data_IF_734635886706
#
_entry.id   IF_734635886706
#
_cell.length_a   1.000
_cell.length_b   1.000
_cell.length_c   1.000
_cell.angle_alpha   90.00
_cell.angle_beta   90.00
_cell.angle_gamma   90.00
#
_symmetry.space_group_name_H-M   'P 1'
#
loop_
_entity.id
_entity.type
_entity.pdbx_description
1 polymer ?
#
# COMPACT_ATOMS: atom_id res chain seq x y z
N UNK A 1 17.80 -15.83 25.30
CA UNK A 1 18.77 -15.10 24.17
C UNK A 1 19.47 -13.88 24.72
N UNK A 2 20.24 -13.25 24.39
CA UNK A 2 20.45 -11.90 24.53
C UNK A 2 19.63 -10.91 24.15
N UNK A 3 19.24 -9.99 23.96
CA UNK A 3 18.18 -8.79 24.06
C UNK A 3 19.14 -7.82 22.78
N UNK A 4 18.49 -7.86 21.41
CA UNK A 4 18.90 -7.67 20.01
C UNK A 4 18.73 -5.94 20.39
N UNK A 5 19.51 -5.22 19.32
CA UNK A 5 19.37 -3.89 19.25
C UNK A 5 18.22 -3.64 18.72
N UNK A 6 17.77 -4.56 17.89
CA UNK A 6 16.20 -4.21 17.15
C UNK A 6 15.06 -4.13 18.73
N UNK A 7 15.05 -5.57 19.36
CA UNK A 7 14.37 -5.51 20.82
C UNK A 7 14.67 -4.35 22.05
N UNK A 8 15.53 -3.92 21.75
CA UNK A 8 15.45 -3.05 22.80
C UNK A 8 15.36 -1.11 22.03
N UNK A 9 15.09 -1.23 20.80
CA UNK A 9 14.53 0.00 19.82
C UNK A 9 13.15 -0.49 20.14
N UNK A 10 12.37 -1.87 19.44
CA UNK A 10 10.65 -1.65 19.76
C UNK A 10 10.45 -1.82 21.43
N UNK A 11 11.06 -1.83 22.31
CA UNK A 11 10.68 -1.25 23.92
C UNK A 11 11.13 0.22 23.71
N UNK A 12 11.67 1.02 23.36
CA UNK A 12 11.84 2.28 23.61
C UNK A 12 10.68 3.08 23.00
N UNK A 13 9.83 2.72 21.47
CA UNK A 13 9.24 3.16 20.85
C UNK A 13 7.91 2.65 20.96
N UNK A 14 7.82 1.48 22.19
CA UNK A 14 6.70 1.14 22.52
C UNK A 14 6.34 2.39 23.60
N UNK A 15 7.60 2.28 24.78
CA UNK A 15 7.26 2.95 25.48
C UNK A 15 6.59 4.21 25.21
N UNK A 16 7.79 5.18 24.24
CA UNK A 16 7.48 6.83 23.39
C UNK A 16 6.06 6.82 22.93
N UNK A 17 5.49 5.64 22.15
CA UNK A 17 4.17 5.48 21.14
C UNK A 17 4.43 6.81 19.96
N UNK A 18 3.09 7.20 19.65
CA UNK A 18 3.15 8.43 18.33
C UNK A 18 3.08 7.50 16.97
N UNK A 19 3.82 8.09 16.13
CA UNK A 19 3.76 8.10 14.32
C UNK A 19 5.33 7.76 14.13
N UNK A 20 5.31 6.36 14.13
CA UNK A 20 6.64 5.80 14.23
C UNK A 20 6.50 5.30 12.28
N UNK A 21 7.48 5.62 11.36
CA UNK A 21 7.66 5.07 9.92
C UNK A 21 9.10 4.45 9.56
N UNK A 22 8.58 3.43 8.92
CA UNK A 22 9.32 1.92 8.62
C UNK A 22 10.27 2.14 7.45
N UNK A 23 11.78 2.74 7.53
CA UNK A 23 12.42 2.72 6.02
C UNK A 23 13.45 1.73 6.06
N UNK A 24 13.64 1.74 4.50
CA UNK A 24 14.59 0.03 3.54
C UNK A 24 14.57 -0.63 2.76
N UNK A 25 14.74 -0.41 1.56
CA UNK A 25 15.57 -1.58 0.75
C UNK A 25 14.61 -2.65 0.65
N UNK A 26 14.18 -3.59 -0.22
CA UNK A 26 13.41 -4.70 -0.31
C UNK A 26 14.04 -5.69 0.52
N UNK A 27 13.10 -6.07 1.87
CA UNK A 27 14.14 -7.56 2.74
C UNK A 27 15.20 -6.84 3.29
N UNK A 28 14.56 -5.63 4.02
CA UNK A 28 15.28 -5.05 5.05
C UNK A 28 14.91 -5.66 6.32
N UNK A 29 13.84 -6.39 6.33
CA UNK A 29 12.92 -6.66 7.60
C UNK A 29 11.94 -5.78 8.48
N UNK A 30 11.16 -4.41 7.39
CA UNK A 30 10.44 -3.84 7.66
C UNK A 30 9.35 -4.28 8.33
N UNK A 31 8.37 -5.03 7.66
CA UNK A 31 6.95 -5.79 7.75
C UNK A 31 7.54 -6.96 9.07
N UNK A 32 8.81 -7.63 9.11
CA UNK A 32 8.79 -8.26 10.40
C UNK A 32 9.02 -7.69 11.66
N UNK A 33 9.51 -5.84 11.46
CA UNK A 33 9.75 -5.41 12.57
C UNK A 33 8.62 -4.86 12.89
N UNK A 34 7.60 -4.40 11.84
CA UNK A 34 6.27 -4.12 12.32
C UNK A 34 5.56 -4.56 12.99
N UNK A 35 5.80 -6.25 12.58
CA UNK A 35 5.33 -7.22 13.53
C UNK A 35 5.53 -7.27 14.88
N UNK A 36 6.56 -7.65 15.05
CA UNK A 36 7.32 -7.25 16.49
C UNK A 36 7.23 -6.62 17.15
N UNK A 37 7.14 -5.04 16.86
CA UNK A 37 6.97 -3.78 17.33
C UNK A 37 5.07 -3.58 17.89
N UNK A 38 4.52 -4.26 16.91
CA UNK A 38 2.97 -4.50 17.21
C UNK A 38 2.44 -5.44 18.20
N UNK A 39 3.51 -6.47 18.60
CA UNK A 39 3.57 -7.70 18.97
C UNK A 39 3.65 -7.08 20.95
N UNK A 40 4.80 -6.23 20.21
CA UNK A 40 5.25 -5.24 21.85
C UNK A 40 4.15 -4.11 22.41
N UNK A 41 3.14 -3.34 21.55
CA UNK A 41 2.30 -2.75 21.80
C UNK A 41 0.99 -3.15 22.52
N UNK A 42 0.92 -4.69 22.05
CA UNK A 42 -0.34 -5.50 22.56
C UNK A 42 -0.03 -5.71 23.96
N UNK A 43 1.25 -5.95 24.30
CA UNK A 43 1.60 -6.62 25.60
C UNK A 43 1.94 -5.67 26.28
N UNK A 44 1.91 -4.09 26.39
CA UNK A 44 1.89 -2.86 27.18
C UNK A 44 0.60 -2.44 26.88
N UNK A 45 -0.76 -3.07 26.13
CA UNK A 45 -1.94 -2.21 26.51
C UNK A 45 -2.25 -1.44 25.67
N UNK A 46 -1.27 -0.97 24.80
CA UNK A 46 -1.71 -0.05 23.80
C UNK A 46 -2.45 -0.36 22.57
N UNK A 47 -2.83 0.80 22.05
CA UNK A 47 -3.94 0.58 21.06
C UNK A 47 -3.04 1.27 19.51
N UNK A 48 -2.37 0.09 18.94
CA UNK A 48 -1.61 0.62 17.81
C UNK A 48 -3.04 0.27 16.26
N UNK A 49 -2.44 1.27 15.45
CA UNK A 49 -2.65 1.72 14.27
C UNK A 49 -1.65 0.89 13.20
N UNK A 50 -1.26 -0.09 12.19
CA UNK A 50 -0.69 -0.56 11.05
C UNK A 50 -1.30 0.06 9.82
N UNK A 51 -0.40 1.08 9.45
CA UNK A 51 -0.55 0.89 7.82
C UNK A 51 0.38 0.87 6.98
N UNK A 52 -0.30 -0.27 5.80
CA UNK A 52 0.69 -0.39 5.33
C UNK A 52 0.50 0.32 3.89
N UNK A 53 1.73 0.57 3.67
CA UNK A 53 1.87 1.66 2.56
C UNK A 53 2.93 0.94 0.87
N UNK A 54 3.15 -0.42 1.58
CA UNK A 54 3.70 -0.99 0.38
C UNK A 54 2.68 -1.91 -0.14
N UNK A 55 2.31 -1.11 -1.79
CA UNK A 55 1.08 -1.22 -2.59
C UNK A 55 1.44 -2.63 -3.53
N UNK A 56 2.72 -2.65 -3.29
CA UNK A 56 3.77 -4.02 -4.47
C UNK A 56 3.41 -5.19 -3.31
N UNK A 57 3.92 -5.24 -1.96
CA UNK A 57 3.98 -6.55 -1.13
C UNK A 57 3.44 -6.71 -0.27
N UNK A 58 1.95 -5.98 -0.19
CA UNK A 58 1.02 -5.55 1.12
C UNK A 58 1.02 -6.93 1.82
N UNK A 59 1.01 -6.57 3.02
CA UNK A 59 0.33 -7.35 4.24
C UNK A 59 -1.15 -7.27 4.93
N UNK A 60 -1.61 -5.98 4.50
CA UNK A 60 -2.75 -5.50 4.94
C UNK A 60 -3.82 -5.39 4.31
N UNK A 61 -4.90 -6.50 3.07
CA UNK A 61 -5.76 -5.90 2.34
C UNK A 61 -4.81 -6.50 0.83
N UNK A 62 -5.50 -5.98 -0.68
CA UNK A 62 -4.83 -6.43 -1.65
C UNK A 62 -3.73 -5.79 -2.25
N UNK A 63 -2.91 -5.74 -3.03
CA UNK A 63 -2.37 -5.18 -3.69
C UNK A 63 -2.75 -4.21 -4.57
N UNK A 64 -2.05 -2.92 -5.15
CA UNK A 64 -2.61 -1.74 -5.39
C UNK A 64 -3.30 -0.93 -4.62
N UNK A 65 -3.62 -0.99 -3.13
CA UNK A 65 -4.13 -0.32 -2.00
C UNK A 65 -2.74 -0.07 -1.05
N UNK A 66 -3.44 1.33 -0.19
CA UNK A 66 -2.99 1.41 1.27
C UNK A 66 -3.66 0.49 1.76
N UNK A 67 -3.07 -0.30 3.01
CA UNK A 67 -4.59 -0.72 4.39
C UNK A 67 -3.97 0.08 5.32
N UNK A 68 -5.43 -0.04 6.23
CA UNK A 68 -4.99 0.42 7.79
C UNK A 68 -5.60 -1.12 8.13
N UNK A 69 -4.82 -1.52 9.49
CA UNK A 69 -5.72 -2.71 10.71
C UNK A 69 -5.30 -1.97 11.83
N UNK A 70 -6.41 -1.73 12.79
CA UNK A 70 -6.25 -1.56 14.04
C UNK A 70 -5.82 -2.96 15.25
N UNK A 71 -4.71 -3.31 15.76
CA UNK A 71 -3.71 -4.08 16.18
C UNK A 71 -4.64 -3.36 17.96
N UNK A 72 -5.13 -4.12 18.48
CA UNK A 72 -5.47 -4.15 20.20
C UNK A 72 -5.23 -5.28 20.82
N UNK A 73 -5.23 -6.07 19.64
CA UNK A 73 -5.39 -7.53 20.76
C UNK A 73 -4.63 -8.13 19.58
N UNK A 74 -4.11 -9.98 20.44
CA UNK A 74 -3.48 -10.70 19.42
C UNK A 74 -4.46 -11.28 18.49
N UNK A 75 -5.38 -11.33 18.45
CA UNK A 75 -6.60 -11.46 17.15
C UNK A 75 -6.54 -10.60 16.00
N UNK A 76 -6.36 -9.47 16.08
CA UNK A 76 -6.16 -8.42 15.32
C UNK A 76 -4.80 -8.70 14.58
N UNK A 77 -3.76 -9.46 15.08
CA UNK A 77 -2.58 -9.65 14.23
C UNK A 77 -2.20 -10.68 13.69
N UNK A 78 -3.40 -11.52 14.24
CA UNK A 78 -3.55 -12.86 13.49
C UNK A 78 -4.45 -12.46 11.89
N UNK A 79 -5.20 -12.13 12.23
CA UNK A 79 -5.75 -11.48 11.11
C UNK A 79 -5.30 -10.02 10.05
N UNK A 80 -4.44 -9.92 10.12
CA UNK A 80 -3.47 -8.50 9.85
C UNK A 80 -3.81 -8.32 8.30
N UNK A 81 -3.77 -9.75 7.63
CA UNK A 81 -4.20 -8.92 5.75
C UNK A 81 -5.42 -8.88 6.10
N UNK A 82 -6.37 -8.46 6.83
CA UNK A 82 -7.81 -8.27 6.68
C UNK A 82 -7.99 -6.68 6.86
N UNK A 83 -7.63 -5.74 5.95
CA UNK A 83 -7.93 -4.34 5.99
C UNK A 83 -9.06 -3.89 6.86
N UNK A 84 -8.83 -3.08 7.89
CA UNK A 84 -10.08 -2.14 8.43
C UNK A 84 -10.58 -1.31 7.25
N UNK A 85 -9.55 -0.36 6.79
CA UNK A 85 -10.02 0.83 5.99
C UNK A 85 -9.28 0.50 4.88
N UNK A 86 -9.13 0.84 3.14
CA UNK A 86 -8.23 0.93 2.13
C UNK A 86 -8.36 2.45 1.45
N UNK A 87 -7.28 2.31 0.75
CA UNK A 87 -7.04 3.75 0.01
C UNK A 87 -6.34 2.78 -1.17
N UNK A 88 -7.35 2.59 -2.44
CA UNK A 88 -6.67 2.53 -3.74
C UNK A 88 -5.91 3.39 -4.50
N UNK A 89 -4.32 3.28 -4.70
CA UNK A 89 -3.55 3.40 -5.72
C UNK A 89 -3.52 3.32 -6.55
N UNK A 90 -3.90 1.93 -7.16
CA UNK A 90 -3.45 1.84 -7.98
C UNK A 90 -2.40 1.49 -9.53
N UNK A 91 -1.09 0.78 -8.54
CA UNK A 91 -0.22 0.32 -8.91
C UNK A 91 0.27 -0.64 -8.02
N UNK A 92 1.29 -1.45 -8.44
CA UNK A 92 2.31 -2.26 -7.48
C UNK A 92 3.47 -1.51 -7.82
N UNK A 93 4.17 -0.47 -8.29
CA UNK A 93 4.98 0.39 -8.01
C UNK A 93 4.25 1.45 -7.85
N UNK A 94 5.43 2.52 -7.24
CA UNK A 94 5.18 3.98 -7.20
C UNK A 94 5.44 4.95 -8.07
N UNK A 95 6.33 4.11 -9.42
CA UNK A 95 6.33 4.72 -11.04
C UNK A 95 5.11 5.52 -11.27
N UNK A 96 5.23 6.82 -11.39
CA UNK A 96 3.99 7.46 -11.96
C UNK A 96 2.43 7.87 -11.03
N UNK A 97 2.61 7.11 -9.92
CA UNK A 97 1.24 7.12 -8.77
C UNK A 97 1.83 8.19 -7.47
N UNK A 98 2.95 8.59 -7.61
CA UNK A 98 3.87 9.03 -6.09
C UNK A 98 2.79 9.67 -5.41
N UNK A 99 1.75 10.84 -6.07
CA UNK A 99 0.75 11.71 -5.75
C UNK A 99 -0.28 11.07 -4.71
N UNK A 100 -0.97 10.00 -5.26
CA UNK A 100 -1.80 9.01 -5.21
C UNK A 100 -1.55 8.35 -3.78
N UNK A 101 -0.33 7.38 -3.91
CA UNK A 101 0.50 6.44 -3.31
C UNK A 101 0.33 7.78 -1.51
N UNK A 102 1.41 8.75 -1.74
CA UNK A 102 1.36 10.14 -0.59
C UNK A 102 0.13 9.99 -0.17
N UNK A 103 -1.13 10.44 -0.47
CA UNK A 103 -2.42 11.04 -0.27
C UNK A 103 -2.80 9.53 0.28
N UNK A 104 -3.12 8.60 -0.15
CA UNK A 104 -3.22 7.12 0.44
C UNK A 104 -3.13 6.87 1.77
N UNK A 105 -1.55 7.22 1.91
CA UNK A 105 -0.75 7.02 3.10
C UNK A 105 -0.96 8.13 4.22
N UNK A 106 -0.90 9.28 4.04
CA UNK A 106 -1.44 10.14 5.07
C UNK A 106 -3.04 10.34 5.20
N UNK A 107 -4.03 10.21 4.34
CA UNK A 107 -5.20 10.11 4.58
C UNK A 107 -5.76 8.96 6.23
N UNK A 108 -4.96 7.85 5.33
CA UNK A 108 -5.19 6.89 6.53
C UNK A 108 -4.29 6.95 8.04
N UNK A 109 -3.41 7.69 7.76
CA UNK A 109 -2.71 7.99 9.21
C UNK A 109 -3.49 9.02 9.71
N UNK A 110 -3.92 10.09 9.17
CA UNK A 110 -4.76 11.59 9.13
C UNK A 110 -6.13 10.71 10.14
N UNK A 111 -7.31 9.63 9.80
CA UNK A 111 -7.82 9.21 10.09
C UNK A 111 -7.54 8.37 11.66
N UNK A 112 -6.59 7.44 11.74
CA UNK A 112 -6.25 7.24 13.31
C UNK A 112 -5.33 8.00 14.00
N UNK A 113 -4.97 9.46 13.32
CA UNK A 113 -4.05 10.38 14.86
C UNK A 113 -4.99 10.83 15.61
N UNK A 114 -4.33 10.72 16.98
CA UNK A 114 -5.43 11.08 18.03
C UNK A 114 -6.05 10.01 18.72
N UNK A 115 -6.54 8.75 17.63
CA UNK A 115 -7.36 7.73 18.56
C UNK A 115 -6.21 6.38 18.91
N UNK A 116 -5.06 6.35 18.39
CA UNK A 116 -4.13 5.48 17.98
C UNK A 116 -2.64 5.93 19.31
N UNK A 117 -2.52 5.11 20.06
CA UNK A 117 -1.26 5.20 21.00
C UNK A 117 0.05 5.39 20.51
N UNK A 118 -0.04 4.20 18.99
CA UNK A 118 0.90 4.01 18.37
C UNK A 118 0.23 4.14 16.84
N UNK A 119 0.82 4.33 16.00
CA UNK A 119 0.84 4.54 14.70
C UNK A 119 2.22 4.13 13.33
N UNK A 120 2.01 2.60 13.16
CA UNK A 120 3.19 2.01 12.34
C UNK A 120 3.05 2.02 10.90
N UNK A 121 3.46 3.19 10.13
CA UNK A 121 4.34 3.13 8.85
C UNK A 121 4.62 2.22 7.81
N UNK A 122 4.39 0.82 7.88
CA UNK A 122 5.14 0.31 6.71
C UNK A 122 5.54 0.26 5.51
N UNK A 123 6.23 1.28 4.86
CA UNK A 123 6.58 1.25 3.66
C UNK A 123 7.09 0.48 2.34
N UNK A 124 6.92 0.47 1.09
CA UNK A 124 7.31 0.17 0.54
C UNK A 124 9.28 -0.11 0.35
N UNK A 125 9.79 -0.69 -0.46
CA UNK A 125 10.82 -0.97 -0.70
C UNK A 125 11.74 -0.13 -1.53
N UNK A 126 10.87 0.85 -2.48
CA UNK A 126 11.44 2.00 -3.29
C UNK A 126 12.52 2.95 -2.60
N UNK A 127 13.48 2.76 -2.37
CA UNK A 127 14.78 4.07 -1.92
C UNK A 127 15.29 4.49 -2.91
N UNK A 128 15.26 4.37 -3.90
CA UNK A 128 16.22 4.11 -5.15
C UNK A 128 15.94 5.69 -6.36
N UNK A 129 16.83 6.28 -6.55
CA UNK A 129 16.60 7.25 -7.80
C UNK A 129 15.21 8.53 -7.12
N UNK A 130 14.87 9.31 -7.98
CA UNK A 130 14.49 10.45 -7.76
C UNK A 130 12.41 9.89 -7.21
N UNK A 131 12.25 8.83 -7.91
CA UNK A 131 10.77 8.84 -7.37
C UNK A 131 10.73 8.09 -6.17
N UNK A 132 11.92 7.13 -5.44
CA UNK A 132 11.94 6.75 -4.04
C UNK A 132 12.42 8.48 -3.20
N UNK A 133 13.10 8.45 -3.36
CA UNK A 133 13.59 9.91 -2.70
C UNK A 133 11.80 11.19 -2.66
N UNK A 134 11.15 10.79 -3.61
CA UNK A 134 10.22 11.82 -3.98
C UNK A 134 9.29 11.62 -3.24
N UNK A 135 8.88 9.82 -3.07
CA UNK A 135 8.04 9.53 -2.65
C UNK A 135 8.22 9.42 -0.97
N UNK A 136 9.36 9.25 -0.61
CA UNK A 136 9.93 9.06 1.23
C UNK A 136 9.59 10.93 1.09
N UNK A 137 9.60 11.68 0.68
CA UNK A 137 9.83 13.15 1.04
C UNK A 137 8.73 13.55 1.60
N UNK A 138 7.71 12.99 0.30
CA UNK A 138 6.30 13.75 0.72
C UNK A 138 5.68 12.82 1.91
N UNK A 139 6.04 11.78 1.79
CA UNK A 139 5.75 10.68 3.00
C UNK A 139 5.71 11.16 4.16
N UNK A 140 7.22 11.66 4.71
CA UNK A 140 7.72 12.37 5.52
C UNK A 140 6.98 13.65 5.96
N UNK A 141 7.00 14.27 4.92
CA UNK A 141 5.91 15.69 4.80
C UNK A 141 4.30 15.46 5.51
N UNK A 142 3.75 14.89 5.04
CA UNK A 142 2.57 14.84 4.99
C UNK A 142 2.20 13.73 6.36
N UNK A 143 2.46 12.66 6.68
CA UNK A 143 2.65 11.64 7.58
C UNK A 143 3.16 12.53 8.95
N UNK A 144 4.30 13.65 8.67
CA UNK A 144 4.86 13.86 10.08
C UNK A 144 4.72 13.15 11.29
N UNK A 145 5.90 11.92 10.68
CA UNK A 145 6.27 10.66 11.75
C UNK A 145 7.26 11.30 13.06
N UNK A 146 7.22 11.08 14.25
CA UNK A 146 7.92 11.16 15.18
C UNK A 146 9.22 10.80 14.78
N UNK A 147 8.90 9.63 14.47
CA UNK A 147 10.24 8.27 14.86
C UNK A 147 10.31 7.68 13.03
N UNK A 148 11.47 8.03 12.59
CA UNK A 148 11.99 6.84 11.49
C UNK A 148 12.79 6.34 11.70
N UNK A 149 12.41 4.76 11.49
CA UNK A 149 13.40 4.05 11.67
C UNK A 149 14.01 3.28 10.56
N UNK A 150 15.02 3.22 10.10
CA UNK A 150 15.77 3.13 8.68
C UNK A 150 16.67 2.05 9.07
N UNK A 151 16.06 0.65 8.57
CA UNK A 151 16.36 -0.71 7.87
C UNK A 151 17.76 -0.69 6.95
N UNK A 152 18.78 -1.02 7.35
CA UNK A 152 19.82 -0.85 6.26
C UNK A 152 21.22 -2.03 5.97
N UNK A 153 21.51 -2.28 4.93
CA UNK A 153 22.61 -3.18 4.88
C UNK A 153 24.06 -2.56 4.83
N UNK A 154 23.92 -1.21 4.03
CA UNK A 154 24.79 -0.59 3.81
C UNK A 154 24.51 0.78 3.74
N UNK A 155 24.48 1.47 2.86
CA UNK A 155 24.31 3.12 2.75
C UNK A 155 23.59 3.53 2.01
N UNK A 156 22.56 2.39 1.76
CA UNK A 156 21.64 2.42 0.24
C UNK A 156 20.36 3.08 0.46
N UNK A 157 20.23 3.91 1.85
CA UNK A 157 19.21 5.00 2.81
C UNK A 157 19.72 5.92 3.03
N UNK A 158 20.82 6.26 3.07
CA UNK A 158 21.51 7.50 3.59
C UNK A 158 21.23 8.97 2.51
N UNK A 159 20.87 9.00 1.04
CA UNK A 159 20.06 10.07 0.71
C UNK A 159 18.91 10.56 1.63
N UNK A 160 18.11 9.25 1.70
CA UNK A 160 16.54 9.58 2.95
C UNK A 160 17.20 9.95 3.55
N UNK A 161 17.74 9.37 4.65
CA UNK A 161 18.15 9.94 5.81
C UNK A 161 18.75 11.45 6.14
N UNK A 162 19.61 11.60 5.15
CA UNK A 162 19.96 12.86 4.92
C UNK A 162 18.91 13.86 4.81
N UNK A 163 17.72 13.70 4.06
CA UNK A 163 17.00 14.68 3.55
C UNK A 163 15.97 14.60 4.98
N UNK A 164 15.56 13.35 5.60
CA UNK A 164 14.84 13.19 7.07
C UNK A 164 15.67 14.35 8.00
N UNK A 165 16.90 14.12 8.06
CA UNK A 165 17.29 14.94 9.43
C UNK A 165 17.35 16.36 8.50
N UNK A 166 17.74 16.83 7.03
CA UNK A 166 18.06 18.61 7.18
C UNK A 166 16.43 18.83 6.98
N UNK A 167 15.38 18.18 6.41
CA UNK A 167 14.03 19.20 6.20
C UNK A 167 12.88 18.87 7.28
N UNK A 168 13.07 17.56 8.40
CA UNK A 168 12.12 17.28 8.90
C UNK A 168 12.81 17.54 10.44
N UNK A 169 11.84 17.05 11.32
CA UNK A 169 12.09 17.02 12.88
C UNK A 169 12.13 15.28 13.25
N UNK A 170 11.84 14.71 12.13
CA UNK A 170 10.88 13.32 13.02
C UNK A 170 12.89 12.83 13.25
N UNK A 171 12.93 11.93 14.89
CA UNK A 171 13.94 11.10 15.62
C UNK A 171 13.89 9.89 14.96
N UNK A 172 15.34 9.76 13.98
CA UNK A 172 16.14 8.95 13.16
C UNK A 172 17.07 8.23 13.43
N UNK A 173 16.29 6.87 13.81
CA UNK A 173 17.28 6.10 14.40
C UNK A 173 17.28 4.76 12.99
N UNK A 174 18.77 4.28 12.98
CA UNK A 174 19.24 3.45 12.29
C UNK A 174 19.62 2.00 13.01
N UNK A 175 18.96 1.11 12.05
CA UNK A 175 19.63 -0.30 12.39
C UNK A 175 20.16 -1.36 11.17
N UNK A 176 21.04 -2.43 11.86
CA UNK A 176 21.14 -2.72 10.68
C UNK A 176 19.97 -4.15 10.32
N UNK A 177 19.95 -4.75 9.13
CA UNK A 177 19.06 -5.93 8.81
C UNK A 177 19.14 -6.97 9.60
N UNK A 178 18.13 -7.25 10.26
CA UNK A 178 17.91 -8.39 11.74
C UNK A 178 18.94 -9.91 10.41
N UNK A 179 19.15 -10.50 11.65
CA UNK A 179 20.11 -11.64 10.77
C UNK A 179 19.12 -12.79 10.42
N UNK A 180 17.64 -13.32 10.82
CA UNK A 180 16.76 -13.84 10.57
C UNK A 180 15.99 -13.58 9.01
N UNK A 181 16.46 -12.42 8.22
CA UNK A 181 15.79 -11.64 7.23
C UNK A 181 16.28 -12.40 6.28
N UNK A 182 15.36 -13.34 5.89
CA UNK A 182 15.61 -13.89 4.31
C UNK A 182 15.36 -12.96 3.10
N UNK A 183 15.98 -13.26 2.03
CA UNK A 183 15.44 -12.19 0.80
C UNK A 183 14.53 -12.83 0.10
N UNK A 184 13.45 -12.42 -0.58
CA UNK A 184 12.25 -13.32 -1.35
C UNK A 184 12.90 -12.78 -2.24
N UNK A 185 12.73 -14.30 -3.27
CA UNK A 185 13.25 -13.81 -5.13
C UNK A 185 11.59 -13.14 -5.57
N UNK A 186 12.31 -12.38 -7.16
CA UNK A 186 10.77 -11.68 -8.07
C UNK A 186 10.20 -12.87 -7.76
N UNK A 187 10.27 -14.01 -8.18
CA UNK A 187 9.08 -14.98 -8.66
C UNK A 187 8.60 -15.26 -7.34
N UNK A 188 8.78 -15.58 -5.88
CA UNK A 188 7.79 -15.74 -4.91
C UNK A 188 7.15 -14.86 -4.77
N UNK A 189 7.88 -13.63 -5.11
CA UNK A 189 6.90 -12.09 -4.76
C UNK A 189 6.08 -11.60 -5.41
N UNK A 190 6.05 -12.26 -7.06
CA UNK A 190 4.94 -12.33 -7.84
C UNK A 190 3.88 -13.08 -7.77
N UNK A 191 4.68 -14.78 -7.17
CA UNK A 191 3.61 -15.62 -6.95
C UNK A 191 2.33 -14.90 -5.68
N UNK A 192 3.70 -14.61 -4.46
CA UNK A 192 2.77 -14.03 -3.48
C UNK A 192 1.26 -13.28 -3.69
N UNK A 193 2.13 -12.32 -4.43
CA UNK A 193 0.96 -11.22 -5.22
C UNK A 193 -0.28 -11.59 -5.89
N UNK A 194 0.07 -12.73 -6.51
CA UNK A 194 -1.01 -12.65 -7.81
C UNK A 194 -2.29 -13.67 -6.40
N UNK A 195 -1.72 -14.49 -5.28
CA UNK A 195 -2.28 -15.03 -4.70
C UNK A 195 -3.32 -13.95 -3.72
N UNK A 196 -3.03 -13.00 -3.18
CA UNK A 196 -3.28 -11.85 -2.66
C UNK A 196 -4.38 -11.10 -3.69
N UNK A 197 -4.20 -10.73 -5.21
CA UNK A 197 -5.35 -10.76 -6.36
C UNK A 197 -6.36 -11.78 -5.95
N UNK A 198 -5.88 -13.05 -6.11
CA UNK A 198 -6.71 -13.92 -6.34
C UNK A 198 -7.62 -14.08 -5.35
N UNK A 199 -7.36 -13.94 -4.19
CA UNK A 199 -8.17 -13.65 -2.65
C UNK A 199 -8.94 -12.53 -2.95
N UNK A 200 -8.55 -11.23 -3.26
CA UNK A 200 -9.34 -10.13 -3.47
C UNK A 200 -10.38 -10.64 -4.40
N UNK A 201 -10.48 -10.88 -5.55
CA UNK A 201 -10.99 -11.12 -6.55
C UNK A 201 -11.56 -12.34 -6.65
N UNK A 202 -11.94 -13.23 -5.45
CA UNK A 202 -12.74 -14.35 -5.02
C UNK A 202 -13.89 -14.60 -5.42
N UNK A 203 -14.64 -15.49 -6.02
CA UNK A 203 -15.99 -15.69 -6.26
C UNK A 203 -16.97 -15.63 -5.05
N UNK A 204 -18.07 -14.81 -5.16
CA UNK A 204 -19.06 -14.48 -6.33
C UNK A 204 -18.67 -13.52 -6.91
N UNK A 205 -18.38 -12.96 -8.36
CA UNK A 205 -17.77 -11.91 -8.72
C UNK A 205 -19.29 -11.76 -9.86
N UNK A 206 -19.89 -10.60 -9.23
CA UNK A 206 -21.06 -9.78 -9.67
C UNK A 206 -20.61 -8.95 -10.73
N UNK A 207 -21.64 -9.01 -11.99
CA UNK A 207 -21.37 -8.76 -13.01
C UNK A 207 -22.33 -7.08 -13.02
N UNK A 208 -21.82 -5.86 -12.67
CA UNK A 208 -22.24 -4.86 -12.53
C UNK A 208 -22.18 -3.86 -14.02
N UNK A 209 -22.97 -3.56 -14.92
CA UNK A 209 -22.98 -2.48 -16.12
C UNK A 209 -22.37 -1.25 -15.80
N UNK A 210 -21.49 -0.51 -16.14
CA UNK A 210 -20.97 0.63 -16.00
C UNK A 210 -21.09 1.88 -16.68
N UNK A 211 -20.98 2.78 -16.34
CA UNK A 211 -21.28 4.03 -17.30
C UNK A 211 -19.69 5.26 -17.66
N UNK A 212 -19.43 5.68 -18.60
CA UNK A 212 -18.14 6.38 -18.81
C UNK A 212 -18.11 7.47 -17.28
N UNK A 213 -19.02 8.32 -16.86
CA UNK A 213 -19.12 9.02 -16.04
C UNK A 213 -19.10 8.15 -14.46
N UNK A 214 -18.55 7.44 -14.21
CA UNK A 214 -19.04 6.54 -12.68
C UNK A 214 -17.29 6.48 -12.37
N UNK A 215 -16.14 6.86 -13.43
CA UNK A 215 -15.00 6.62 -13.37
C UNK A 215 -14.56 8.22 -12.90
N UNK A 216 -13.65 8.10 -12.30
CA UNK A 216 -12.32 9.21 -11.90
C UNK A 216 -10.96 9.17 -12.01
N UNK A 217 -10.39 9.31 -13.10
CA UNK A 217 -11.33 10.63 -14.14
C UNK A 217 -12.17 9.97 -14.79
N UNK A 218 -12.99 10.51 -15.55
CA UNK A 218 -14.17 10.18 -16.37
C UNK A 218 -13.70 9.82 -17.69
N UNK A 219 -13.95 8.80 -18.33
CA UNK A 219 -14.01 8.41 -19.42
C UNK A 219 -13.93 9.38 -20.41
N UNK A 220 -12.81 9.30 -21.47
CA UNK A 220 -12.86 10.46 -22.43
C UNK A 220 -14.16 9.70 -23.16
N UNK A 221 -14.88 10.74 -24.65
CA UNK A 221 -15.70 10.72 -24.73
C UNK A 221 -15.34 9.99 -26.27
N UNK A 222 -15.42 9.03 -27.06
CA UNK A 222 -15.22 8.18 -27.98
C UNK A 222 -14.02 7.32 -27.67
N UNK A 223 -13.84 7.00 -26.78
CA UNK A 223 -13.10 5.96 -26.11
C UNK A 223 -13.27 4.93 -26.54
N UNK A 224 -12.12 3.78 -27.18
CA UNK A 224 -12.62 2.55 -27.47
C UNK A 224 -11.94 1.90 -26.21
N UNK A 225 -13.41 1.43 -25.69
CA UNK A 225 -13.92 0.59 -24.86
C UNK A 225 -13.20 -1.23 -24.22
N UNK A 226 -13.10 -1.46 -25.86
CA UNK A 226 -11.63 -2.61 -25.66
C UNK A 226 -10.72 -2.48 -25.23
N UNK A 227 -10.02 -1.57 -25.23
CA UNK A 227 -8.68 -1.41 -24.18
C UNK A 227 -8.46 -1.36 -22.99
N UNK A 228 -10.02 -0.89 -22.24
CA UNK A 228 -10.04 -1.28 -20.97
C UNK A 228 -10.13 -2.53 -20.12
N UNK A 229 -10.36 -3.74 -21.32
CA UNK A 229 -10.65 -5.14 -21.15
C UNK A 229 -9.86 -5.66 -20.02
N UNK A 230 -9.70 -5.99 -18.97
CA UNK A 230 -8.73 -6.20 -17.74
C UNK A 230 -7.78 -5.28 -16.91
N UNK A 231 -8.30 -4.31 -17.46
CA UNK A 231 -7.94 -3.27 -16.22
C UNK A 231 -8.33 -2.94 -14.97
N UNK A 232 -7.71 -3.46 -13.90
CA UNK A 232 -7.60 -3.30 -12.25
C UNK A 232 -8.55 -2.13 -12.28
N UNK A 233 -9.35 -1.97 -11.34
CA UNK A 233 -10.00 -0.77 -10.85
C UNK A 233 -10.09 -0.89 -9.42
N UNK A 234 -10.23 0.11 -8.84
CA UNK A 234 -10.79 0.51 -7.05
C UNK A 234 -12.51 0.66 -7.23
N UNK A 235 -13.12 -0.19 -6.64
CA UNK A 235 -14.24 -0.02 -6.60
C UNK A 235 -14.59 1.08 -5.02
N UNK A 236 -15.28 2.36 -5.24
CA UNK A 236 -15.09 3.42 -4.05
C UNK A 236 -16.60 3.61 -3.71
N UNK A 237 -16.70 4.04 -2.27
CA UNK A 237 -17.75 4.36 -1.72
C UNK A 237 -18.14 6.07 -1.81
N UNK A 238 -19.06 6.54 -1.99
CA UNK A 238 -19.16 7.95 -1.79
C UNK A 238 -18.58 9.26 -1.07
N UNK A 239 -17.49 8.63 -0.25
CA UNK A 239 -16.44 8.96 0.60
C UNK A 239 -15.36 8.79 0.16
N UNK A 240 -14.81 8.44 -0.94
CA UNK A 240 -13.96 8.06 -1.39
C UNK A 240 -12.77 7.22 -1.00
N UNK A 241 -13.53 6.33 0.11
CA UNK A 241 -12.83 5.39 0.29
C UNK A 241 -12.54 3.99 -0.46
N UNK A 242 -12.02 3.10 -0.53
CA UNK A 242 -12.12 1.77 -1.39
C UNK A 242 -12.74 0.40 -0.71
N UNK A 243 -13.44 0.16 -1.37
CA UNK A 243 -14.16 -1.22 -0.69
C UNK A 243 -13.43 -2.23 -0.99
N UNK A 244 -12.83 -2.31 -1.96
CA UNK A 244 -12.41 -3.89 -3.06
C UNK A 244 -11.75 -3.24 -4.04
N UNK A 245 -11.56 -4.55 -4.86
CA UNK A 245 -11.13 -4.43 -6.22
C UNK A 245 -12.20 -5.01 -6.79
N UNK A 246 -12.22 -4.67 -8.44
CA UNK A 246 -12.81 -5.08 -9.55
C UNK A 246 -12.12 -5.42 -10.66
N UNK A 247 -12.40 -6.30 -11.94
CA UNK A 247 -11.95 -6.43 -13.44
C UNK A 247 -12.67 -6.00 -14.19
N UNK A 248 -12.42 -4.91 -14.97
CA UNK A 248 -13.48 -4.52 -16.25
C UNK A 248 -12.98 -5.51 -17.02
N UNK A 249 -14.74 -5.83 -17.98
CA UNK A 249 -14.80 -6.31 -18.77
C UNK A 249 -15.67 -5.90 -20.37
N UNK A 250 -15.10 -5.81 -21.29
CA UNK A 250 -15.68 -5.67 -22.90
C UNK A 250 -16.54 -6.63 -23.20
N UNK A 251 -18.07 -6.18 -23.27
CA UNK A 251 -18.86 -7.41 -23.84
C UNK A 251 -19.70 -6.16 -24.43
N UNK A 252 -20.32 -6.86 -26.30
CA UNK A 252 -21.01 -6.33 -26.54
C UNK A 252 -20.99 -4.88 -26.92
N UNK A 253 -20.09 -4.14 -26.99
CA UNK A 253 -19.77 -3.01 -26.85
C UNK A 253 -19.84 -2.27 -25.27
N UNK A 254 -20.20 -2.50 -24.50
CA UNK A 254 -20.57 -2.42 -23.07
C UNK A 254 -19.35 -2.71 -22.25
N UNK A 255 -19.27 -1.50 -21.45
CA UNK A 255 -18.13 -1.86 -20.02
C UNK A 255 -19.12 -2.73 -18.82
N UNK A 256 -18.38 -4.12 -18.42
CA UNK A 256 -19.18 -3.96 -17.49
C UNK A 256 -17.67 -4.25 -16.30
N UNK A 257 -18.20 -4.16 -14.61
CA UNK A 257 -16.97 -4.39 -13.66
C UNK A 257 -17.42 -5.42 -12.81
N UNK A 258 -16.82 -6.54 -12.56
CA UNK A 258 -16.70 -8.01 -12.07
C UNK A 258 -15.89 -7.46 -10.58
N UNK A 259 -16.80 -8.09 -9.89
CA UNK A 259 -16.17 -7.74 -8.10
C UNK A 259 -17.22 -8.55 -7.33
N UNK A 260 -16.73 -8.65 -6.00
CA UNK A 260 -17.09 -9.03 -5.14
C UNK A 260 -18.04 -8.00 -4.08
N UNK A 261 -17.85 -6.88 -4.49
CA UNK A 261 -17.98 -5.75 -3.68
C UNK A 261 -19.88 -5.77 -4.50
N UNK A 262 -20.47 -5.89 -3.00
CA UNK A 262 -22.36 -5.97 -3.73
C UNK A 262 -23.27 -4.64 -3.00
N UNK A 263 -22.55 -3.95 -1.86
CA UNK A 263 -22.73 -2.62 -1.73
C UNK A 263 -22.10 -1.54 -1.90
N UNK A 264 -22.39 -0.20 -1.52
CA UNK A 264 -21.72 1.13 -1.11
C UNK A 264 -20.74 1.93 -2.53
N UNK A 265 -21.03 0.87 -3.84
CA UNK A 265 -20.11 1.39 -4.76
C UNK A 265 -20.64 2.60 -5.23
N UNK A 266 -20.11 3.74 -5.68
CA UNK A 266 -20.59 5.07 -6.14
C UNK A 266 -19.57 5.33 -7.31
N UNK A 267 -18.35 4.56 -7.00
CA UNK A 267 -17.84 5.26 -8.68
C UNK A 267 -16.70 4.42 -8.80
N UNK A 268 -15.64 4.18 -9.59
CA UNK A 268 -14.36 3.37 -10.00
C UNK A 268 -12.99 4.30 -10.23
N UNK A 269 -12.26 3.77 -9.57
CA UNK A 269 -10.93 4.40 -10.21
C UNK A 269 -9.90 3.27 -11.28
N UNK A 270 -9.51 3.55 -12.51
CA UNK A 270 -8.57 2.80 -12.90
C UNK A 270 -7.38 2.89 -12.62
N UNK A 271 -6.61 1.22 -12.24
CA UNK A 271 -5.11 0.86 -12.32
C UNK A 271 -4.30 1.08 -13.13
N UNK A 272 -3.56 1.75 -13.57
CA UNK A 272 -1.77 1.29 -13.94
C UNK A 272 -1.45 -0.05 -14.50
N UNK A 273 -2.65 -1.01 -14.43
CA UNK A 273 -2.09 -2.54 -14.17
C UNK A 273 -3.28 -3.19 -15.07
N UNK A 274 -3.09 -4.01 -15.75
CA UNK A 274 -3.86 -5.17 -15.77
C UNK A 274 -3.60 -6.64 -15.16
N UNK A 275 -4.95 -7.82 -14.89
CA UNK A 275 -4.76 -8.61 -14.22
C UNK A 275 -5.11 -9.84 -15.03
N UNK A 276 -3.96 -10.82 -15.82
CA UNK A 276 -5.04 -11.94 -16.17
C UNK A 276 -5.62 -12.83 -15.19
N UNK A 277 -7.37 -12.92 -15.32
CA UNK A 277 -8.30 -13.61 -14.65
C UNK A 277 -8.02 -15.06 -14.06
N UNK A 278 -6.65 -15.80 -15.02
CA UNK A 278 -6.56 -16.83 -14.73
C UNK A 278 -5.26 -17.10 -13.89
N UNK A 279 -4.38 -16.55 -14.06
CA UNK A 279 -3.17 -16.43 -13.56
C UNK A 279 -2.61 -15.32 -12.25
N UNK A 280 -3.31 -14.04 -12.05
CA UNK A 280 -3.26 -12.91 -11.56
C UNK A 280 -2.33 -12.09 -11.94
N UNK A 281 -1.30 -12.26 -13.02
CA UNK A 281 -0.19 -12.10 -13.29
C UNK A 281 -0.61 -10.62 -13.72
N UNK A 282 0.14 -9.65 -13.29
CA UNK A 282 0.10 -8.19 -13.97
C UNK A 282 1.12 -7.87 -14.79
N UNK A 283 0.22 -6.78 -15.70
CA UNK A 283 0.78 -6.24 -16.81
C UNK A 283 0.90 -4.66 -16.58
N UNK A 284 1.87 -3.89 -16.94
CA UNK A 284 1.57 -2.44 -16.76
C UNK A 284 0.48 -1.84 -18.12
N UNK A 285 0.36 -0.89 -17.25
CA UNK A 285 -1.04 -0.06 -17.98
C UNK A 285 -0.50 1.83 -18.15
N UNK A 286 -0.17 1.94 -19.33
CA UNK A 286 -0.06 3.12 -19.62
C UNK A 286 -1.37 4.00 -19.70
N UNK A 287 -2.22 4.93 -18.14
CA UNK A 287 -3.56 5.24 -18.64
C UNK A 287 -3.79 6.36 -19.39
N UNK A 288 -2.37 7.44 -20.01
CA UNK A 288 -2.53 8.08 -21.04
C UNK A 288 -2.80 7.75 -22.60
N UNK A 289 -1.95 6.29 -22.87
CA UNK A 289 -2.50 5.99 -23.82
C UNK A 289 -3.46 4.67 -23.98
N UNK A 290 -4.19 4.19 -22.73
CA UNK A 290 -5.31 3.85 -22.69
C UNK A 290 -6.38 4.87 -23.01
N UNK A 291 -6.22 6.06 -22.50
CA UNK A 291 -7.16 7.38 -22.64
C UNK A 291 -7.45 7.97 -24.05
N UNK A 292 -6.20 8.35 -24.59
CA UNK A 292 -6.53 8.83 -25.42
C UNK A 292 -5.65 8.40 -26.69
N UNK A 293 -5.70 7.10 -26.53
CA UNK A 293 -4.55 6.60 -27.74
C UNK A 293 -3.20 6.95 -28.41
N UNK A 294 -2.56 7.60 -27.36
CA UNK A 294 -0.85 8.75 -27.31
C UNK A 294 0.07 7.77 -27.31
N UNK A 295 0.60 6.77 -28.06
CA UNK A 295 1.79 6.24 -27.38
C UNK A 295 2.62 7.24 -26.95
N UNK A 296 3.39 7.16 -26.32
CA UNK A 296 4.91 7.77 -25.74
C UNK A 296 5.78 8.13 -27.35
N UNK A 297 5.84 9.13 -27.30
CA UNK A 297 6.68 9.99 -28.55
C UNK A 297 7.56 10.12 -27.76
#
# INVERSE_FOLDING_TARGET
MPETAHDLLIQDLTVQGGVVMLLGAPDTGKTSFARRFLESAIAAEKQAAYIDADVGQTTVGPPACVGLKWVRERGDLETLEEADELRFVGSISPKHLVLQEVIATATLVDQVRGEADLIVIDTTGAISGVTGQTLKFHKLELCRPDVLVALQRGSEIEPIIGMARRFFSADVRVLGVHPDVAPASPVERSALRAEKFARALAPPLHRWKVRPTVFAPSLPTGLDLERLHDVLVGVHDGRGRCLGLGLLKHEDGRLLVLTNVTDGMKGLRLASLRIDPETFDTSPVNLREVMFGLGDR
#
